data_IF_910716017577
#
_entry.id   IF_910716017577
#
_cell.length_a   1.000
_cell.length_b   1.000
_cell.length_c   1.000
_cell.angle_alpha   90.00
_cell.angle_beta   90.00
_cell.angle_gamma   90.00
#
_symmetry.space_group_name_H-M   'P 1'
#
loop_
_entity.id
_entity.type
_entity.pdbx_description
1 polymer ?
#
# COMPACT_ATOMS: atom_id res chain seq x y z
N UNK A 1 9.09 -60.67 4.70
CA UNK A 1 10.10 -59.43 5.14
C UNK A 1 9.02 -58.54 5.52
N UNK A 2 8.96 -58.04 6.58
CA UNK A 2 8.29 -56.70 7.34
C UNK A 2 9.78 -55.05 6.55
N UNK A 3 8.88 -54.77 6.12
CA UNK A 3 10.07 -53.20 6.43
C UNK A 3 10.01 -53.24 7.80
N UNK A 4 11.28 -52.25 7.76
CA UNK A 4 11.86 -51.59 9.28
C UNK A 4 11.62 -50.57 9.08
N UNK A 5 10.57 -49.95 10.46
CA UNK A 5 10.29 -49.27 10.86
C UNK A 5 10.80 -47.51 10.21
N UNK A 6 12.10 -47.84 10.30
CA UNK A 6 12.94 -46.67 10.19
C UNK A 6 12.92 -46.03 8.46
N UNK A 7 12.41 -46.91 7.84
CA UNK A 7 12.15 -46.48 6.19
C UNK A 7 11.27 -45.95 6.06
N UNK A 8 9.85 -46.38 7.31
CA UNK A 8 8.67 -45.90 6.91
C UNK A 8 8.80 -43.97 7.41
N UNK A 9 9.63 -43.87 8.01
CA UNK A 9 9.72 -43.23 9.40
C UNK A 9 10.78 -41.85 8.31
N UNK A 10 11.44 -42.08 7.77
CA UNK A 10 12.48 -41.59 6.66
C UNK A 10 11.62 -40.65 5.74
N UNK A 11 10.75 -42.02 4.74
CA UNK A 11 9.98 -41.31 3.76
C UNK A 11 9.11 -40.12 3.89
N UNK A 12 8.63 -40.46 5.17
CA UNK A 12 7.10 -39.93 5.42
C UNK A 12 8.00 -38.14 6.10
N UNK A 13 8.95 -38.15 7.17
CA UNK A 13 9.92 -37.11 7.17
C UNK A 13 10.18 -36.10 6.18
N UNK A 14 10.94 -36.66 5.50
CA UNK A 14 11.78 -35.93 4.26
C UNK A 14 10.65 -35.54 3.00
N UNK A 15 9.79 -36.63 2.70
CA UNK A 15 8.30 -35.92 1.93
C UNK A 15 7.65 -34.78 2.83
N UNK A 16 7.97 -34.47 4.00
CA UNK A 16 7.20 -33.41 4.41
C UNK A 16 8.24 -32.26 4.78
N UNK A 17 9.36 -32.53 5.01
CA UNK A 17 9.88 -31.37 4.67
C UNK A 17 9.96 -29.93 4.41
N UNK A 18 9.73 -30.38 2.64
CA UNK A 18 9.69 -29.14 2.14
C UNK A 18 7.96 -28.70 2.49
N UNK A 19 7.28 -29.28 2.77
CA UNK A 19 5.65 -28.30 3.17
C UNK A 19 5.88 -27.57 4.51
N UNK A 20 6.29 -28.46 5.39
CA UNK A 20 6.79 -27.20 6.63
C UNK A 20 7.76 -26.05 6.43
N UNK A 21 8.74 -26.42 5.09
CA UNK A 21 9.58 -25.43 4.95
C UNK A 21 9.05 -24.61 4.37
N UNK A 22 7.96 -24.30 3.26
CA UNK A 22 7.57 -24.01 2.47
C UNK A 22 6.33 -22.66 2.76
N UNK A 23 5.40 -23.95 4.26
CA UNK A 23 4.81 -23.04 4.74
C UNK A 23 4.84 -21.94 5.84
N UNK A 24 6.37 -21.90 6.53
CA UNK A 24 7.17 -21.20 7.16
C UNK A 24 7.64 -20.05 6.26
N UNK A 25 7.98 -20.03 4.98
CA UNK A 25 8.64 -18.82 3.88
C UNK A 25 6.95 -18.28 3.44
N UNK A 26 6.53 -19.04 3.15
CA UNK A 26 4.76 -18.04 2.36
C UNK A 26 4.30 -17.26 3.75
N UNK A 27 4.32 -17.54 5.26
CA UNK A 27 3.85 -16.47 6.25
C UNK A 27 4.86 -15.56 6.42
N UNK A 28 5.88 -15.65 6.09
CA UNK A 28 7.00 -14.41 5.89
C UNK A 28 6.92 -13.68 4.68
N UNK A 29 6.81 -14.08 3.32
CA UNK A 29 6.14 -13.15 2.46
C UNK A 29 5.13 -12.36 2.70
N UNK A 30 4.21 -13.03 2.69
CA UNK A 30 2.78 -12.33 3.43
C UNK A 30 3.32 -11.12 3.45
N UNK A 31 3.75 -11.82 5.25
CA UNK A 31 3.59 -10.47 5.56
C UNK A 31 4.59 -9.19 5.73
N UNK A 32 5.80 -9.76 4.82
CA UNK A 32 6.95 -8.85 4.08
C UNK A 32 5.87 -7.59 3.70
N UNK A 33 4.94 -8.06 2.38
CA UNK A 33 3.86 -7.47 1.16
C UNK A 33 2.73 -6.76 2.37
N UNK A 34 2.54 -7.48 2.94
CA UNK A 34 1.61 -6.45 3.99
C UNK A 34 2.30 -4.86 4.72
N UNK A 35 3.47 -5.51 5.26
CA UNK A 35 4.54 -4.61 5.62
C UNK A 35 4.73 -3.15 4.61
N UNK A 36 4.58 -3.96 3.84
CA UNK A 36 5.45 -2.86 2.22
C UNK A 36 4.11 -1.77 1.74
N UNK A 37 2.75 -2.68 1.83
CA UNK A 37 1.65 -1.72 1.43
C UNK A 37 1.03 -1.18 2.44
N UNK A 38 1.50 -1.20 3.64
CA UNK A 38 1.47 -0.12 4.94
C UNK A 38 2.44 0.81 4.46
N UNK A 39 3.94 1.25 4.38
CA UNK A 39 5.06 1.99 4.14
C UNK A 39 4.05 2.79 3.08
N UNK A 40 3.64 1.99 1.47
CA UNK A 40 3.38 2.78 0.73
C UNK A 40 2.31 3.31 0.84
N UNK A 41 1.34 3.13 1.62
CA UNK A 41 -0.50 3.86 2.09
C UNK A 41 0.36 5.47 2.52
N UNK A 42 1.58 5.08 3.52
CA UNK A 42 2.02 6.34 3.86
C UNK A 42 2.65 7.41 3.06
N UNK A 43 3.85 6.68 1.90
CA UNK A 43 4.34 7.28 0.97
C UNK A 43 3.20 8.10 0.22
N UNK A 44 2.34 6.86 -0.28
CA UNK A 44 0.88 7.87 -1.22
C UNK A 44 0.52 8.94 -0.25
N UNK A 45 0.29 9.10 0.81
CA UNK A 45 0.07 10.26 1.89
C UNK A 45 0.76 11.68 2.22
N UNK A 46 1.96 10.98 1.86
CA UNK A 46 2.70 11.96 1.69
C UNK A 46 3.21 12.96 0.31
N UNK A 47 3.10 11.75 -0.67
CA UNK A 47 3.06 12.50 -2.31
C UNK A 47 1.57 13.12 -2.67
N UNK A 48 0.57 12.83 -1.86
CA UNK A 48 -0.75 13.49 -2.55
C UNK A 48 -0.11 15.29 -2.48
N UNK A 49 -0.10 15.48 -3.31
CA UNK A 49 0.33 17.04 -3.44
C UNK A 49 -1.29 17.53 -2.32
N UNK A 50 -0.72 18.42 -0.89
CA UNK A 50 -2.03 18.93 -0.31
C UNK A 50 -2.96 19.66 -1.38
N UNK A 51 -3.71 18.97 -1.36
CA UNK A 51 -4.98 20.11 -2.24
C UNK A 51 -5.80 20.38 -1.65
N UNK A 52 -4.94 22.31 -1.77
CA UNK A 52 -5.30 23.22 -1.31
C UNK A 52 -6.46 23.74 -2.05
N UNK A 53 -7.77 22.77 -1.87
CA UNK A 53 -9.07 22.79 -2.67
C UNK A 53 -9.68 24.27 -2.05
N UNK A 54 -9.15 25.06 -1.43
CA UNK A 54 -9.28 26.58 -0.45
C UNK A 54 -8.87 27.72 -0.66
N UNK A 55 -8.37 27.70 -2.47
CA UNK A 55 -7.66 28.51 -2.62
C UNK A 55 -8.67 29.50 -4.02
N UNK A 56 -9.54 28.24 -4.95
CA UNK A 56 -10.33 28.84 -6.19
C UNK A 56 -11.88 29.48 -5.53
N UNK A 57 -11.89 29.08 -4.69
CA UNK A 57 -13.61 29.60 -4.39
C UNK A 57 -13.24 30.88 -3.62
N UNK A 58 -12.01 31.43 -2.99
CA UNK A 58 -11.82 32.66 -2.44
C UNK A 58 -11.53 34.13 -3.62
N UNK A 59 -11.48 33.34 -5.11
CA UNK A 59 -10.83 34.02 -6.03
C UNK A 59 -12.14 34.67 -7.17
N UNK A 60 -13.27 33.64 -6.90
CA UNK A 60 -14.24 33.76 -7.32
C UNK A 60 -15.54 34.63 -6.93
N UNK A 61 -15.18 35.31 -5.76
CA UNK A 61 -15.70 36.27 -4.78
C UNK A 61 -15.36 37.49 -4.72
N UNK A 62 -14.41 37.68 -5.50
CA UNK A 62 -13.48 39.42 -5.33
C UNK A 62 -14.14 40.34 -6.26
N UNK A 63 -14.88 40.87 -6.23
CA UNK A 63 -14.96 42.15 -6.41
C UNK A 63 -15.03 42.67 -7.83
N UNK A 64 -16.46 42.87 -8.58
CA UNK A 64 -16.69 43.72 -9.41
C UNK A 64 -17.16 45.14 -8.70
N UNK A 65 -15.66 45.89 -8.32
CA UNK A 65 -15.89 47.11 -7.83
C UNK A 65 -16.38 48.13 -8.77
N UNK A 66 -17.91 48.89 -8.31
CA UNK A 66 -18.13 49.89 -9.52
C UNK A 66 -17.13 50.85 -9.50
N UNK A 67 -16.30 51.00 -10.36
CA UNK A 67 -15.92 52.49 -10.34
C UNK A 67 -16.45 53.15 -11.80
N UNK A 68 -17.42 54.17 -11.19
CA UNK A 68 -17.54 54.82 -12.29
C UNK A 68 -17.50 55.96 -12.71
N UNK A 69 -16.48 56.50 -13.78
CA UNK A 69 -16.37 57.76 -14.01
C UNK A 69 -14.88 57.83 -15.00
N UNK A 70 -15.20 57.89 -16.14
CA UNK A 70 -14.93 58.84 -17.08
C UNK A 70 -15.05 59.19 -18.62
N UNK A 71 -15.78 60.79 -18.88
CA UNK A 71 -16.14 61.04 -20.02
C UNK A 71 -15.10 61.20 -20.75
N UNK A 72 -15.31 60.77 -22.25
CA UNK A 72 -14.26 61.04 -22.97
C UNK A 72 -15.42 62.36 -23.71
N UNK A 73 -14.54 63.01 -24.71
CA UNK A 73 -15.15 64.49 -25.18
C UNK A 73 -15.94 63.60 -26.31
#
# INVERSE_FOLDING_TARGET
MLPRSDDVHYMTDEGLSPFHQNRRRLRRKQRQHESASKANRQLVKRNRPSSSGETELRISSSNTSTRNGRKIA
#
